data_IF_102410992415
#
_entry.id   IF_102410992415
#
_cell.length_a   1.000
_cell.length_b   1.000
_cell.length_c   1.000
_cell.angle_alpha   90.00
_cell.angle_beta   90.00
_cell.angle_gamma   90.00
#
_symmetry.space_group_name_H-M   'P 1'
#
loop_
_entity.id
_entity.type
_entity.pdbx_description
1 polymer ?
#
# COMPACT_ATOMS: atom_id res chain seq x y z
N UNK A 1 -22.05 22.93 -12.38
CA UNK A 1 -21.25 23.57 -11.03
C UNK A 1 -19.84 23.23 -10.88
N UNK A 2 -19.42 21.57 -11.08
CA UNK A 2 -18.35 21.19 -10.68
C UNK A 2 -16.99 21.87 -11.54
N UNK A 3 -17.05 21.51 -12.98
CA UNK A 3 -16.38 22.53 -13.60
C UNK A 3 -15.66 24.10 -13.20
N UNK A 4 -16.89 24.79 -12.71
CA UNK A 4 -16.79 26.13 -12.49
C UNK A 4 -16.22 25.84 -11.32
N UNK A 5 -16.18 24.91 -9.97
CA UNK A 5 -15.56 25.47 -9.12
C UNK A 5 -13.81 24.84 -9.46
N UNK A 6 -13.86 24.13 -9.69
CA UNK A 6 -12.28 23.23 -10.62
C UNK A 6 -11.65 24.76 -11.13
N UNK A 7 -12.27 25.66 -11.76
CA UNK A 7 -11.79 26.89 -12.71
C UNK A 7 -11.52 27.97 -11.48
N UNK A 8 -11.92 27.92 -10.76
CA UNK A 8 -11.95 29.24 -9.76
C UNK A 8 -10.52 28.56 -8.25
N UNK A 9 -10.63 27.49 -8.10
CA UNK A 9 -9.85 26.89 -7.68
C UNK A 9 -8.54 27.02 -8.26
N UNK A 10 -8.53 26.08 -9.38
CA UNK A 10 -6.96 26.31 -10.30
C UNK A 10 -6.34 28.10 -10.09
N UNK A 11 -7.60 29.29 -10.93
CA UNK A 11 -7.17 30.50 -10.73
C UNK A 11 -6.77 31.36 -9.55
N UNK A 12 -7.25 31.00 -8.00
CA UNK A 12 -6.83 31.44 -7.09
C UNK A 12 -5.37 31.30 -6.43
N UNK A 13 -5.70 29.94 -6.57
CA UNK A 13 -4.14 28.86 -6.77
C UNK A 13 -3.09 29.34 -7.38
N UNK A 14 -2.93 29.55 -8.72
CA UNK A 14 -2.08 30.30 -9.64
C UNK A 14 -1.51 31.52 -9.05
N UNK A 15 -2.63 32.38 -8.65
CA UNK A 15 -2.19 34.02 -7.93
C UNK A 15 -1.58 33.56 -6.91
N UNK A 16 -1.93 32.73 -5.71
CA UNK A 16 -1.13 32.60 -4.30
C UNK A 16 0.13 31.47 -4.72
N UNK A 17 0.36 30.87 -5.68
CA UNK A 17 1.67 30.26 -5.66
C UNK A 17 2.50 30.75 -6.54
N UNK A 18 1.94 31.34 -8.02
CA UNK A 18 3.39 32.07 -8.37
C UNK A 18 3.90 33.36 -7.04
N UNK A 19 3.12 34.01 -6.30
CA UNK A 19 4.32 34.74 -5.15
C UNK A 19 4.95 33.84 -4.38
N UNK A 20 4.37 32.92 -4.15
CA UNK A 20 5.03 32.32 -3.00
C UNK A 20 6.79 31.44 -3.72
N UNK A 21 6.14 30.90 -5.14
CA UNK A 21 7.45 30.34 -5.56
C UNK A 21 8.45 31.06 -6.03
N UNK A 22 7.98 32.22 -6.24
CA UNK A 22 8.76 33.46 -6.48
C UNK A 22 10.23 33.80 -5.17
N UNK A 23 9.46 33.66 -3.82
CA UNK A 23 9.64 34.01 -2.83
C UNK A 23 10.82 32.64 -2.28
N UNK A 24 10.19 31.77 -2.24
CA UNK A 24 10.52 30.20 -1.73
C UNK A 24 11.66 29.76 -2.59
N UNK A 25 11.64 29.93 -4.04
CA UNK A 25 12.39 29.62 -5.29
C UNK A 25 12.24 28.36 -4.93
N UNK A 26 10.65 27.59 -5.38
CA UNK A 26 10.45 26.14 -4.84
C UNK A 26 8.98 26.53 -6.30
N UNK A 27 9.24 24.94 -7.20
CA UNK A 27 7.84 24.53 -7.39
C UNK A 27 6.37 24.04 -6.29
N UNK A 28 4.89 24.63 -6.60
CA UNK A 28 4.48 23.96 -5.89
C UNK A 28 3.38 23.56 -6.89
N UNK A 29 2.57 22.10 -7.06
CA UNK A 29 1.61 21.63 -7.73
C UNK A 29 0.66 21.40 -6.75
N UNK A 30 -0.75 21.45 -7.49
CA UNK A 30 -1.70 20.60 -6.21
C UNK A 30 -2.16 19.92 -7.52
N UNK A 31 -3.03 18.92 -6.65
CA UNK A 31 -3.70 17.58 -7.07
C UNK A 31 -5.28 17.78 -6.23
N UNK A 32 -6.50 17.79 -7.53
CA UNK A 32 -7.25 18.07 -7.15
C UNK A 32 -7.90 16.55 -6.94
N UNK A 33 -8.51 15.80 -6.16
CA UNK A 33 -9.53 14.70 -5.80
C UNK A 33 -10.97 14.85 -5.51
N UNK A 34 -11.86 14.41 -5.98
CA UNK A 34 -12.75 14.13 -5.35
C UNK A 34 -13.59 13.21 -4.70
N UNK A 35 -13.92 13.97 -3.54
CA UNK A 35 -14.37 13.72 -2.49
C UNK A 35 -15.55 12.35 -2.17
N UNK A 36 -16.61 13.12 -2.85
CA UNK A 36 -17.37 12.03 -3.09
C UNK A 36 -17.76 11.36 -4.39
N UNK A 37 -18.32 9.72 -4.78
CA UNK A 37 -18.36 9.29 -5.75
C UNK A 37 -19.29 10.08 -6.59
N UNK A 38 -20.46 10.93 -6.31
CA UNK A 38 -21.02 11.57 -7.14
C UNK A 38 -19.86 12.31 -8.92
N UNK A 39 -19.17 12.53 -8.38
CA UNK A 39 -18.32 13.93 -9.04
C UNK A 39 -17.32 12.38 -9.93
N UNK A 40 -17.64 11.28 -9.84
CA UNK A 40 -16.41 10.24 -10.62
C UNK A 40 -17.15 10.04 -11.61
N UNK A 41 -16.20 9.51 -12.89
CA UNK A 41 -17.34 8.96 -14.30
C UNK A 41 -16.49 7.79 -14.18
N UNK A 42 -16.82 6.36 -14.86
CA UNK A 42 -16.10 5.92 -15.39
C UNK A 42 -15.71 6.00 -16.86
N UNK A 43 -13.78 5.68 -17.20
CA UNK A 43 -13.39 6.70 -18.64
C UNK A 43 -14.12 5.25 -19.31
N UNK A 44 -13.56 4.23 -18.91
CA UNK A 44 -13.98 3.14 -19.85
C UNK A 44 -14.47 2.20 -19.48
N UNK A 45 -15.19 1.02 -20.10
CA UNK A 45 -15.74 -0.26 -19.18
C UNK A 45 -14.77 -1.25 -19.55
N UNK A 46 -13.97 -1.44 -18.59
CA UNK A 46 -12.69 -2.52 -18.55
C UNK A 46 -13.40 -3.92 -17.27
N UNK A 47 -13.54 -4.87 -18.27
CA UNK A 47 -14.35 -6.13 -17.84
C UNK A 47 -13.13 -6.66 -16.89
N UNK A 48 -13.62 -6.78 -15.48
CA UNK A 48 -13.07 -7.81 -14.57
C UNK A 48 -13.64 -9.10 -14.92
N UNK A 49 -13.92 -9.69 -15.99
CA UNK A 49 -14.39 -11.10 -16.32
C UNK A 49 -13.45 -11.81 -16.28
N UNK A 50 -12.12 -11.96 -16.65
CA UNK A 50 -11.18 -12.56 -17.14
C UNK A 50 -10.43 -13.33 -15.33
N UNK A 51 -10.23 -12.03 -14.42
CA UNK A 51 -9.48 -12.62 -13.26
C UNK A 51 -10.81 -12.19 -12.53
N UNK A 52 -11.44 -13.03 -11.33
CA UNK A 52 -12.56 -12.84 -10.54
C UNK A 52 -11.86 -12.21 -9.16
N UNK A 53 -11.51 -10.15 -9.53
CA UNK A 53 -10.77 -9.55 -8.92
C UNK A 53 -11.60 -9.24 -7.45
N UNK A 54 -11.29 -9.46 -6.07
CA UNK A 54 -11.93 -8.44 -5.20
C UNK A 54 -11.11 -7.36 -4.64
N UNK A 55 -11.99 -6.36 -4.33
CA UNK A 55 -11.59 -5.20 -3.37
C UNK A 55 -11.90 -5.34 -1.76
N UNK A 56 -10.35 -5.43 -0.98
CA UNK A 56 -10.92 -5.71 0.17
C UNK A 56 -10.07 -4.48 1.01
N UNK A 57 -11.38 -3.70 1.51
CA UNK A 57 -10.93 -2.53 2.42
C UNK A 57 -10.77 -2.79 4.11
N UNK A 58 -9.56 -2.80 4.60
CA UNK A 58 -9.26 -3.25 6.06
C UNK A 58 -8.98 -2.53 6.90
N UNK A 59 -9.74 -2.71 7.97
CA UNK A 59 -9.17 -1.88 9.10
C UNK A 59 -10.68 -1.04 9.82
N UNK A 60 -10.66 0.41 10.75
CA UNK A 60 -11.95 0.64 11.55
C UNK A 60 -12.50 1.56 10.02
N UNK A 61 -13.58 1.98 10.10
CA UNK A 61 -14.05 3.21 9.43
C UNK A 61 -13.82 4.32 9.27
N UNK A 62 -12.90 5.15 8.36
CA UNK A 62 -12.58 6.49 8.28
C UNK A 62 -13.42 7.32 8.23
N UNK A 63 -14.27 8.15 8.97
CA UNK A 63 -15.50 9.39 8.98
C UNK A 63 -15.39 10.25 9.08
N UNK A 64 -14.44 10.71 8.66
CA UNK A 64 -14.29 12.44 8.67
C UNK A 64 -14.68 12.05 6.78
N UNK A 65 -15.69 13.24 6.48
CA UNK A 65 -15.86 13.29 5.24
C UNK A 65 -16.87 12.44 4.85
N UNK A 66 -17.32 11.24 5.78
CA UNK A 66 -17.82 9.68 5.38
C UNK A 66 -17.00 9.06 4.19
N UNK A 67 -15.30 9.39 4.56
CA UNK A 67 -14.65 9.07 3.25
C UNK A 67 -14.65 7.69 2.99
N UNK A 68 -14.89 6.09 4.25
CA UNK A 68 -15.22 4.97 3.92
C UNK A 68 -16.69 4.61 3.18
N UNK A 69 -16.84 5.01 3.33
CA UNK A 69 -19.05 4.87 2.88
C UNK A 69 -18.48 5.48 1.18
N UNK A 70 -17.80 6.79 1.32
CA UNK A 70 -17.43 7.49 -0.28
C UNK A 70 -16.97 6.59 -0.81
N UNK A 71 -15.66 5.64 -0.31
CA UNK A 71 -14.67 5.03 -1.21
C UNK A 71 -15.67 3.44 -1.63
N UNK A 72 -16.16 3.28 -0.70
CA UNK A 72 -17.35 2.27 -1.08
C UNK A 72 -18.50 2.45 -2.25
N UNK A 73 -18.77 3.47 -2.69
CA UNK A 73 -19.63 3.94 -3.66
C UNK A 73 -18.80 4.37 -4.31
N UNK A 74 -17.60 5.28 -4.29
CA UNK A 74 -17.21 5.30 -5.78
C UNK A 74 -16.30 3.98 -6.32
N UNK A 75 -15.83 3.14 -5.39
CA UNK A 75 -16.15 1.59 -6.14
C UNK A 75 -16.93 0.64 -6.53
N UNK A 76 -18.28 0.96 -5.85
CA UNK A 76 -18.96 0.06 -6.43
C UNK A 76 -19.66 1.35 -7.82
N UNK A 77 -19.63 2.03 -8.02
CA UNK A 77 -19.47 2.97 -9.40
C UNK A 77 -19.14 2.78 -10.30
N UNK A 78 -17.81 2.78 -9.96
CA UNK A 78 -16.44 2.30 -10.95
C UNK A 78 -16.37 1.09 -11.40
N UNK A 79 -16.69 -0.25 -10.82
CA UNK A 79 -16.23 -1.48 -10.81
C UNK A 79 -17.90 -2.21 -10.39
N UNK A 80 -18.24 -1.85 -10.91
CA UNK A 80 -19.99 -2.27 -10.26
C UNK A 80 -20.31 -4.26 -10.22
N UNK A 81 -19.72 -4.56 -10.84
CA UNK A 81 -19.18 -6.40 -11.19
C UNK A 81 -18.53 -6.47 -9.92
N UNK A 82 -17.57 -5.86 -9.59
CA UNK A 82 -16.66 -6.48 -8.55
C UNK A 82 -17.11 -6.34 -7.09
N UNK A 83 -16.67 -7.42 -6.42
CA UNK A 83 -16.89 -7.25 -5.06
C UNK A 83 -16.29 -6.98 -4.69
N UNK A 84 -16.66 -5.85 -2.92
CA UNK A 84 -16.28 -4.55 -2.42
C UNK A 84 -16.35 -5.40 -1.32
N UNK A 85 -15.18 -5.86 -0.23
CA UNK A 85 -15.52 -6.61 1.00
C UNK A 85 -14.75 -5.03 2.64
N UNK A 86 -15.60 -5.05 2.99
CA UNK A 86 -15.18 -4.28 4.07
C UNK A 86 -14.78 -5.34 5.38
N UNK A 87 -13.35 -5.64 5.60
CA UNK A 87 -12.69 -6.20 7.16
C UNK A 87 -12.74 -4.99 8.22
N UNK A 88 -13.53 -5.03 8.99
CA UNK A 88 -13.70 -4.40 10.19
C UNK A 88 -13.51 -5.55 11.80
N UNK A 89 -14.24 -4.60 12.96
CA UNK A 89 -14.33 -4.77 14.23
C UNK A 89 -15.77 -5.48 14.30
N UNK A 90 -16.01 -6.11 14.98
CA UNK A 90 -16.95 -6.61 15.79
C UNK A 90 -17.87 -5.08 16.80
N UNK A 91 -17.20 -4.23 17.03
CA UNK A 91 -17.39 -3.29 18.15
C UNK A 91 -17.57 -1.83 17.30
N UNK A 92 -17.22 -1.96 15.72
CA UNK A 92 -17.88 -1.45 15.22
C UNK A 92 -18.99 -0.79 14.51
N UNK A 93 -19.89 0.77 14.80
CA UNK A 93 -20.91 1.31 14.80
C UNK A 93 -21.72 0.30 13.76
N UNK A 94 -22.61 -0.26 14.61
CA UNK A 94 -23.57 -1.15 13.74
C UNK A 94 -24.74 0.24 12.50
N UNK A 95 -24.63 1.02 12.50
CA UNK A 95 -25.37 1.73 11.56
C UNK A 95 -24.22 2.05 10.58
N UNK A 96 -23.21 2.51 10.92
CA UNK A 96 -22.00 2.85 10.02
C UNK A 96 -22.02 0.75 9.05
N UNK A 97 -22.12 0.12 9.67
CA UNK A 97 -21.93 -1.24 8.86
C UNK A 97 -23.25 -1.47 7.72
N UNK A 98 -24.36 -1.01 8.58
CA UNK A 98 -25.88 -0.98 7.74
C UNK A 98 -25.80 -0.36 5.97
N UNK A 99 -25.01 0.75 6.70
CA UNK A 99 -25.01 1.96 5.24
C UNK A 99 -23.71 1.37 4.28
N UNK A 100 -22.42 0.62 4.88
CA UNK A 100 -21.52 0.24 4.24
C UNK A 100 -22.57 -1.06 3.60
N UNK A 101 -22.88 -2.23 3.69
CA UNK A 101 -24.26 -3.14 3.35
C UNK A 101 -25.14 -2.97 2.36
N UNK A 102 -25.71 -1.54 2.45
CA UNK A 102 -26.77 -1.20 1.45
C UNK A 102 -25.76 -0.38 0.43
N UNK A 103 -24.79 0.23 0.48
CA UNK A 103 -24.07 0.61 -0.68
C UNK A 103 -23.16 -0.29 -1.33
N UNK A 104 -23.72 -1.72 -0.85
CA UNK A 104 -23.04 -2.64 -1.52
C UNK A 104 -21.64 -3.33 -1.52
N UNK A 105 -21.54 -3.21 -0.20
CA UNK A 105 -20.17 -3.82 0.23
C UNK A 105 -20.53 -5.06 1.06
N UNK A 106 -19.39 -6.09 1.32
CA UNK A 106 -19.68 -7.24 2.06
C UNK A 106 -19.05 -6.67 3.40
N UNK A 107 -20.17 -7.26 4.13
CA UNK A 107 -19.13 -6.49 5.75
C UNK A 107 -18.93 -8.17 6.26
N UNK A 108 -17.42 -7.95 6.93
CA UNK A 108 -17.09 -9.16 7.90
C UNK A 108 -16.44 -8.21 9.34
N UNK A 109 -16.50 -8.83 10.06
CA UNK A 109 -16.56 -8.02 11.03
C UNK A 109 -15.88 -9.30 11.86
N UNK A 110 -14.25 -8.91 12.55
CA UNK A 110 -13.54 -9.88 13.27
C UNK A 110 -13.21 -9.29 15.39
N UNK A 111 -12.77 -10.57 15.69
CA UNK A 111 -12.89 -9.99 16.86
C UNK A 111 -11.66 -9.87 17.09
N UNK A 112 -11.18 -8.20 17.80
CA UNK A 112 -9.99 -8.10 18.13
C UNK A 112 -8.83 -8.93 18.76
N UNK A 113 -7.78 -8.96 18.20
CA UNK A 113 -6.72 -9.82 18.99
C UNK A 113 -6.43 -9.72 20.35
N UNK A 114 -6.32 -10.26 21.43
CA UNK A 114 -5.73 -9.71 22.84
C UNK A 114 -4.99 -8.94 22.95
N UNK A 115 -4.18 -9.24 22.41
CA UNK A 115 -2.70 -8.66 22.19
C UNK A 115 -2.22 -7.61 20.45
N UNK A 116 -2.51 -6.51 20.60
CA UNK A 116 -2.62 -6.13 19.24
C UNK A 116 -0.98 -6.18 18.59
N UNK A 117 -0.30 -6.49 18.79
CA UNK A 117 1.45 -6.43 18.69
C UNK A 117 1.87 -4.98 18.45
N UNK A 118 3.15 -4.70 18.17
CA UNK A 118 3.92 -3.93 17.83
C UNK A 118 3.46 -3.15 16.40
N UNK A 119 3.17 -1.98 16.91
CA UNK A 119 2.55 -1.05 15.41
C UNK A 119 0.98 -1.42 15.27
N UNK A 120 0.57 -2.37 16.18
CA UNK A 120 -1.10 -3.18 15.75
C UNK A 120 -1.31 -4.19 14.76
N UNK A 121 0.60 -4.68 14.38
CA UNK A 121 0.39 -5.80 13.17
C UNK A 121 -0.30 -6.63 13.51
N UNK A 122 -0.97 -7.12 14.71
CA UNK A 122 -1.94 -8.74 14.65
C UNK A 122 -3.55 -7.63 14.08
N UNK A 123 -3.66 -6.59 14.51
CA UNK A 123 -5.01 -6.06 14.07
C UNK A 123 -4.96 -6.22 12.39
N UNK A 124 -3.88 -6.03 11.56
CA UNK A 124 -3.77 -5.78 10.45
C UNK A 124 -4.23 -7.12 10.27
N UNK A 125 -2.85 -8.05 10.42
CA UNK A 125 -3.01 -9.82 10.30
C UNK A 125 -4.26 -10.30 10.52
N UNK A 126 -5.33 -10.06 11.12
CA UNK A 126 -6.55 -10.70 11.22
C UNK A 126 -7.61 -9.91 10.90
N UNK A 127 -7.84 -8.80 10.62
CA UNK A 127 -8.62 -8.18 10.03
C UNK A 127 -8.30 -8.34 8.24
N UNK A 128 -7.35 -8.38 7.70
CA UNK A 128 -7.12 -8.57 6.24
C UNK A 128 -7.02 -10.25 5.95
N UNK A 129 -7.14 -11.20 6.90
CA UNK A 129 -6.74 -12.89 6.80
C UNK A 129 -8.18 -13.17 6.97
N UNK A 130 -8.97 -12.52 7.46
CA UNK A 130 -10.60 -13.02 7.37
C UNK A 130 -11.11 -12.06 6.70
N UNK A 131 -10.69 -11.09 5.73
CA UNK A 131 -11.26 -10.38 4.45
C UNK A 131 -11.22 -11.15 3.20
N UNK A 132 -9.36 -11.65 3.41
CA UNK A 132 -9.34 -12.76 1.90
C UNK A 132 -9.94 -13.87 2.43
N UNK A 133 -10.52 -15.02 3.55
CA UNK A 133 -10.93 -15.88 3.59
C UNK A 133 -12.61 -15.67 2.26
N UNK A 134 -13.09 -14.54 3.36
CA UNK A 134 -14.41 -14.29 2.51
C UNK A 134 -14.23 -14.02 1.17
N UNK A 135 -13.68 -13.34 0.68
CA UNK A 135 -12.51 -13.10 -0.99
C UNK A 135 -12.87 -14.53 -1.85
N UNK A 136 -11.69 -15.26 -1.26
CA UNK A 136 -11.81 -16.99 -1.45
C UNK A 136 -12.90 -17.48 -1.55
N UNK A 137 -14.16 -17.57 -0.61
CA UNK A 137 -14.77 -18.25 -0.55
C UNK A 137 -15.98 -17.45 -1.44
N UNK A 138 -16.20 -16.56 -1.93
CA UNK A 138 -17.08 -15.62 -2.97
C UNK A 138 -16.22 -15.83 -4.24
N UNK A 139 -15.42 -17.00 -4.54
CA UNK A 139 -14.66 -17.20 -5.87
C UNK A 139 -14.22 -16.32 -6.64
N UNK A 140 -12.89 -15.24 -5.54
CA UNK A 140 -12.14 -14.05 -6.07
C UNK A 140 -11.01 -15.18 -6.19
N UNK A 141 -10.35 -15.05 -7.44
CA UNK A 141 -9.04 -15.50 -8.12
C UNK A 141 -7.85 -14.49 -7.26
N UNK A 142 -8.10 -13.03 -7.50
CA UNK A 142 -7.08 -12.04 -7.17
C UNK A 142 -7.77 -10.86 -5.49
N UNK A 143 -7.02 -10.25 -5.37
CA UNK A 143 -7.45 -8.97 -4.33
C UNK A 143 -6.53 -8.04 -4.74
N UNK A 144 -7.10 -6.87 -4.60
CA UNK A 144 -6.72 -5.30 -4.06
C UNK A 144 -6.97 -5.24 -2.99
N UNK A 145 -5.75 -5.48 -1.98
CA UNK A 145 -5.94 -5.12 -0.68
C UNK A 145 -5.63 -3.75 -0.21
N UNK A 146 -6.24 -3.09 0.11
CA UNK A 146 -6.41 -1.57 0.80
C UNK A 146 -6.61 -1.01 2.07
N UNK A 147 -6.21 -0.35 2.75
CA UNK A 147 -7.38 0.17 3.86
C UNK A 147 -8.12 1.12 3.64
N UNK A 148 -9.08 0.59 4.73
CA UNK A 148 -10.72 1.60 4.97
C UNK A 148 -9.93 3.26 4.98
N UNK A 149 -9.04 3.56 5.41
CA UNK A 149 -8.62 5.27 5.18
C UNK A 149 -7.92 5.65 4.28
N UNK A 150 -7.88 4.51 2.83
CA UNK A 150 -7.18 5.01 1.60
C UNK A 150 -7.78 5.05 0.44
N UNK A 151 -8.04 5.16 -0.54
CA UNK A 151 -8.99 5.48 -1.67
C UNK A 151 -7.88 5.54 -3.15
N UNK A 152 -7.88 4.61 -3.70
CA UNK A 152 -7.43 4.09 -5.00
C UNK A 152 -8.34 5.41 -5.89
N UNK A 153 -7.57 5.98 -6.96
CA UNK A 153 -9.11 6.19 -8.57
C UNK A 153 -8.75 6.21 -9.40
N UNK A 154 -7.61 5.40 -9.82
CA UNK A 154 -7.10 4.38 -11.20
C UNK A 154 -8.40 3.69 -11.39
N UNK A 155 -9.17 4.06 -12.65
CA UNK A 155 -10.39 3.31 -13.30
C UNK A 155 -9.47 2.07 -14.20
N UNK A 156 -8.45 2.01 -14.58
CA UNK A 156 -7.88 1.22 -15.56
C UNK A 156 -6.97 0.26 -14.60
N UNK A 157 -7.36 -0.24 -13.34
CA UNK A 157 -6.39 -0.86 -12.23
C UNK A 157 -7.02 -2.04 -12.85
N UNK A 158 -7.64 -2.84 -12.76
CA UNK A 158 -7.68 -4.38 -12.75
C UNK A 158 -6.94 -4.69 -13.56
N UNK A 159 -7.36 -4.27 -15.39
CA UNK A 159 -6.38 -4.60 -16.55
C UNK A 159 -4.72 -4.10 -16.26
N UNK A 160 -4.53 -3.17 -15.54
CA UNK A 160 -3.30 -2.83 -15.17
C UNK A 160 -2.60 -3.86 -14.57
N UNK A 161 -3.15 -4.17 -13.13
CA UNK A 161 -2.64 -4.91 -12.72
C UNK A 161 -2.33 -6.60 -13.05
N UNK A 162 -3.38 -6.57 -14.08
CA UNK A 162 -3.16 -8.47 -14.28
C UNK A 162 -2.40 -8.63 -15.28
N UNK A 163 -2.38 -7.19 -16.20
CA UNK A 163 -1.14 -7.63 -17.33
C UNK A 163 0.26 -7.21 -16.76
N UNK A 164 0.42 -6.65 -15.46
CA UNK A 164 1.41 -6.59 -14.73
C UNK A 164 2.15 -7.74 -14.45
N UNK A 165 1.79 -8.97 -13.75
CA UNK A 165 1.52 -10.13 -13.17
C UNK A 165 2.12 -10.80 -14.08
N UNK A 166 1.56 -11.07 -15.51
CA UNK A 166 1.51 -11.60 -16.67
C UNK A 166 2.65 -11.04 -17.43
N UNK A 167 3.17 -9.74 -17.37
CA UNK A 167 4.35 -9.74 -17.85
C UNK A 167 5.85 -9.61 -17.12
N UNK A 168 5.80 -9.76 -15.65
CA UNK A 168 6.40 -9.74 -14.94
C UNK A 168 6.42 -11.05 -13.92
N UNK A 169 6.25 -11.94 -14.73
CA UNK A 169 5.77 -13.64 -13.69
C UNK A 169 6.89 -14.35 -13.21
N UNK A 170 6.18 -14.76 -12.22
CA UNK A 170 7.09 -15.31 -10.95
C UNK A 170 7.85 -16.64 -11.46
N UNK A 171 8.75 -16.38 -11.60
CA UNK A 171 9.99 -17.93 -12.39
C UNK A 171 10.97 -18.54 -11.23
N UNK A 172 10.44 -18.06 -10.00
CA UNK A 172 11.54 -18.45 -8.83
C UNK A 172 11.66 -19.93 -8.31
N UNK A 173 12.42 -20.02 -7.37
CA UNK A 173 12.30 -21.46 -7.27
C UNK A 173 11.52 -22.18 -5.71
N UNK A 174 10.90 -21.07 -5.46
CA UNK A 174 10.51 -21.34 -3.70
C UNK A 174 8.62 -21.51 -4.26
N UNK A 175 8.03 -22.67 -4.42
CA UNK A 175 6.82 -23.86 -4.97
C UNK A 175 5.89 -22.77 -4.16
N UNK A 176 6.10 -22.52 -2.81
CA UNK A 176 4.91 -21.97 -2.42
C UNK A 176 4.26 -20.81 -2.82
N UNK A 177 5.16 -20.13 -3.55
CA UNK A 177 4.30 -18.94 -4.01
C UNK A 177 3.81 -19.20 -5.53
N UNK A 178 3.04 -18.46 -6.29
CA UNK A 178 2.44 -18.89 -7.61
C UNK A 178 2.91 -17.36 -7.83
N UNK A 179 2.44 -16.31 -7.88
CA UNK A 179 2.79 -14.80 -8.48
C UNK A 179 3.42 -14.07 -7.68
N UNK A 180 3.82 -13.34 -8.68
CA UNK A 180 4.59 -11.74 -8.13
C UNK A 180 3.02 -11.25 -7.32
N UNK A 181 3.38 -10.86 -5.75
CA UNK A 181 2.59 -9.57 -5.36
C UNK A 181 2.74 -8.38 -5.50
N UNK A 182 2.05 -7.71 -6.46
CA UNK A 182 2.35 -6.03 -6.91
C UNK A 182 1.96 -5.49 -5.31
N UNK A 183 2.72 -4.46 -5.22
CA UNK A 183 2.73 -2.69 -3.83
C UNK A 183 2.86 -2.16 -4.52
N UNK A 184 2.26 -1.34 -3.70
CA UNK A 184 2.46 0.48 -3.37
C UNK A 184 4.07 0.74 -3.37
N UNK A 185 4.60 1.38 -4.04
CA UNK A 185 5.67 2.20 -3.86
C UNK A 185 5.92 3.76 -2.40
N UNK A 186 4.45 3.93 -2.14
CA UNK A 186 3.79 4.18 -0.94
C UNK A 186 4.05 3.32 0.06
N UNK A 187 5.31 3.90 1.28
CA UNK A 187 5.47 2.80 2.75
C UNK A 187 6.04 1.48 2.48
N UNK A 188 6.54 1.61 0.76
CA UNK A 188 8.09 0.45 0.00
C UNK A 188 9.03 1.39 0.25
N UNK A 189 9.82 1.05 1.30
CA UNK A 189 11.45 1.27 1.45
C UNK A 189 12.36 0.98 1.19
N UNK A 190 13.77 1.57 0.29
CA UNK A 190 14.90 0.59 -0.35
C UNK A 190 15.61 0.55 0.68
N UNK A 191 15.76 0.91 1.85
CA UNK A 191 16.70 0.46 2.24
C UNK A 191 16.12 0.19 3.85
N UNK A 192 15.00 -0.38 4.22
CA UNK A 192 14.24 -0.68 5.07
C UNK A 192 14.17 -1.99 4.68
N UNK A 193 14.98 -3.21 5.46
CA UNK A 193 14.99 -4.38 5.00
C UNK A 193 13.81 -5.05 5.09
N UNK A 194 13.27 -5.90 4.19
CA UNK A 194 12.26 -7.12 4.01
C UNK A 194 10.65 -6.01 4.57
N UNK A 195 10.79 -4.66 3.93
CA UNK A 195 9.76 -3.57 4.42
C UNK A 195 8.55 -3.67 3.56
N UNK A 196 8.11 -4.29 2.66
CA UNK A 196 6.94 -4.38 1.64
C UNK A 196 5.56 -4.12 2.37
N UNK A 197 5.03 -2.69 1.97
CA UNK A 197 3.76 -2.32 2.63
C UNK A 197 3.08 -2.78 2.35
N UNK A 198 2.11 -2.64 4.01
CA UNK A 198 1.04 -3.44 4.16
C UNK A 198 -0.24 -3.17 4.06
N UNK A 199 0.16 -1.78 3.20
CA UNK A 199 -1.29 -0.47 2.53
C UNK A 199 -2.00 -1.11 1.71
N UNK A 200 -1.18 -1.06 0.20
CA UNK A 200 -2.04 -1.71 -0.71
C UNK A 200 -1.13 -2.69 -1.13
N UNK A 201 -2.13 -3.66 -1.54
CA UNK A 201 -1.21 -5.12 -2.55
C UNK A 201 -2.34 -5.84 -3.23
N UNK A 202 -1.61 -5.94 -4.25
CA UNK A 202 -2.66 -6.76 -4.84
C UNK A 202 -1.84 -8.21 -5.51
N UNK A 203 -2.51 -9.50 -5.37
CA UNK A 203 -1.49 -10.77 -5.62
C UNK A 203 -2.77 -12.05 -6.25
N UNK A 204 -2.38 -13.06 -6.17
CA UNK A 204 -3.43 -13.98 -6.34
C UNK A 204 -4.14 -14.33 -4.87
N UNK A 205 -5.48 -15.03 -4.67
CA UNK A 205 -5.68 -15.17 -3.40
C UNK A 205 -5.28 -16.15 -2.57
N UNK A 206 -4.29 -17.21 -3.10
CA UNK A 206 -3.51 -17.77 -2.22
C UNK A 206 -2.45 -17.22 -1.87
N UNK A 207 -1.37 -16.67 -2.94
CA UNK A 207 -0.43 -16.06 -2.08
C UNK A 207 -0.59 -14.65 -1.21
N UNK A 208 -1.50 -14.30 -1.32
CA UNK A 208 -2.29 -13.31 -0.26
C UNK A 208 -2.52 -13.74 0.83
N UNK A 209 -3.27 -14.76 0.81
CA UNK A 209 -3.24 -15.42 1.99
C UNK A 209 -2.26 -16.60 2.67
N UNK A 210 -1.03 -16.65 2.18
CA UNK A 210 -0.11 -16.72 2.73
C UNK A 210 0.47 -16.30 3.24
N UNK A 211 0.61 -14.89 2.31
CA UNK A 211 1.11 -13.88 2.93
C UNK A 211 0.48 -13.33 4.79
N UNK A 212 -0.69 -12.86 4.52
CA UNK A 212 -1.25 -12.37 5.68
C UNK A 212 -1.69 -13.78 6.53
N UNK A 213 -1.54 -14.90 6.52
CA UNK A 213 -1.24 -16.39 7.36
C UNK A 213 -0.10 -16.22 8.22
N UNK A 214 0.58 -14.73 8.50
CA UNK A 214 1.68 -14.90 8.92
C UNK A 214 1.06 -15.35 10.84
N UNK A 215 2.03 -15.81 11.98
CA UNK A 215 1.47 -15.95 13.52
C UNK A 215 1.20 -14.77 13.67
N UNK A 216 0.45 -14.25 15.07
CA UNK A 216 0.45 -13.10 15.69
C UNK A 216 2.10 -12.86 16.54
N UNK A 217 2.43 -11.20 16.26
CA UNK A 217 3.55 -11.03 17.32
C UNK A 217 2.95 -10.65 18.57
N UNK A 218 3.33 -11.59 19.19
CA UNK A 218 3.17 -11.56 20.70
C UNK A 218 3.80 -10.84 21.97
N UNK A 219 4.92 -9.94 21.19
CA UNK A 219 5.20 -8.70 21.66
C UNK A 219 4.32 -7.75 21.79
N UNK A 220 5.05 -7.17 22.96
CA UNK A 220 3.35 -5.97 23.28
C UNK A 220 3.11 -4.64 22.39
N UNK A 221 2.37 -4.17 22.40
CA UNK A 221 2.06 -2.57 21.38
C UNK A 221 3.29 -1.80 22.06
N UNK A 222 3.77 -0.79 21.04
CA UNK A 222 4.67 -0.09 21.37
C UNK A 222 5.99 -0.23 21.92
N UNK A 223 6.07 -1.74 21.50
CA UNK A 223 7.56 -2.17 21.58
C UNK A 223 8.59 -1.70 20.00
N UNK A 224 9.86 -1.41 20.47
CA UNK A 224 10.22 -0.59 19.25
C UNK A 224 11.09 0.33 19.38
N UNK A 225 12.31 1.35 19.03
CA UNK A 225 12.95 2.37 18.88
C UNK A 225 13.01 2.47 17.04
N UNK A 226 12.86 3.59 16.85
CA UNK A 226 13.08 4.18 15.24
C UNK A 226 14.36 5.45 15.78
N UNK A 227 15.05 5.45 16.40
CA UNK A 227 15.88 6.40 16.81
C UNK A 227 17.30 5.24 16.90
N UNK A 228 16.99 4.26 15.87
CA UNK A 228 18.40 3.32 16.11
C UNK A 228 18.79 3.22 14.73
N UNK A 229 19.89 2.28 13.72
CA UNK A 229 20.48 2.22 12.73
C UNK A 229 19.55 1.60 12.26
N UNK A 230 19.47 1.94 10.77
CA UNK A 230 18.68 1.40 9.80
C UNK A 230 18.35 -0.16 9.84
N UNK A 231 19.45 -0.99 10.11
CA UNK A 231 20.03 -2.17 10.22
C UNK A 231 18.96 -2.55 11.91
N UNK A 232 19.21 -1.96 13.08
CA UNK A 232 18.64 -2.55 13.89
C UNK A 232 17.20 -2.54 13.98
N UNK A 233 16.92 -1.24 13.44
CA UNK A 233 15.10 -1.14 12.68
C UNK A 233 14.04 -2.28 11.77
N UNK A 234 15.33 -2.95 10.81
CA UNK A 234 14.95 -4.03 10.06
C UNK A 234 15.13 -4.97 11.37
N UNK A 235 16.20 -5.48 11.79
CA UNK A 235 16.14 -6.63 12.80
C UNK A 235 15.25 -6.48 14.02
N UNK A 236 15.00 -5.30 14.61
CA UNK A 236 13.30 -5.00 14.98
C UNK A 236 11.86 -5.81 14.38
N UNK A 237 12.14 -6.02 13.52
CA UNK A 237 10.64 -6.82 12.56
C UNK A 237 9.35 -5.86 13.23
N UNK A 238 9.36 -4.63 12.66
CA UNK A 238 8.46 -3.85 13.14
C UNK A 238 7.22 -3.44 11.93
N UNK A 239 6.26 -4.17 12.34
CA UNK A 239 5.16 -3.81 11.20
C UNK A 239 5.17 -4.38 9.71
N UNK A 240 5.84 -3.92 9.06
CA UNK A 240 5.86 -4.47 7.60
C UNK A 240 7.06 -5.30 7.77
N UNK A 241 8.19 -5.10 8.23
CA UNK A 241 8.95 -5.93 8.36
C UNK A 241 9.16 -7.07 9.23
N UNK A 242 7.96 -7.25 10.27
CA UNK A 242 7.27 -8.62 10.56
C UNK A 242 6.53 -9.45 9.42
N UNK A 243 5.55 -8.78 8.33
CA UNK A 243 4.83 -10.01 7.65
C UNK A 243 6.06 -10.06 6.40
N UNK A 244 6.45 -9.60 6.01
CA UNK A 244 7.27 -9.52 5.01
C UNK A 244 8.53 -10.91 5.31
N UNK A 245 9.38 -10.45 6.13
CA UNK A 245 10.38 -11.20 6.98
C UNK A 245 9.47 -13.11 7.05
N UNK A 246 8.18 -12.91 7.63
CA UNK A 246 7.80 -14.12 8.00
C UNK A 246 7.05 -14.86 6.46
N UNK A 247 6.87 -13.80 5.66
CA UNK A 247 6.39 -14.51 4.51
C UNK A 247 7.51 -15.45 4.18
N UNK A 248 8.36 -14.54 3.80
CA UNK A 248 10.11 -15.02 2.87
C UNK A 248 10.71 -16.25 3.65
N UNK A 249 10.52 -15.88 4.84
CA UNK A 249 10.95 -17.46 5.66
C UNK A 249 10.09 -18.61 5.47
N UNK A 250 8.41 -18.26 5.56
CA UNK A 250 7.72 -19.35 5.53
C UNK A 250 7.34 -19.80 3.61
N UNK A 251 8.09 -19.37 3.14
CA UNK A 251 8.23 -19.69 1.49
C UNK A 251 9.58 -20.59 1.27
N UNK A 252 10.26 -20.75 2.58
CA UNK A 252 11.90 -21.09 2.54
C UNK A 252 13.42 -20.43 2.53
N UNK A 253 12.58 -19.02 2.09
CA UNK A 253 13.75 -18.33 1.43
C UNK A 253 14.83 -18.01 3.22
N UNK A 254 15.78 -17.94 2.89
CA UNK A 254 16.89 -17.53 4.12
C UNK A 254 17.31 -15.91 3.61
N UNK A 255 16.73 -15.26 5.04
CA UNK A 255 17.34 -13.64 4.56
C UNK A 255 18.24 -13.57 5.88
N UNK A 256 19.58 -12.34 5.21
CA UNK A 256 20.95 -12.77 5.08
C UNK A 256 21.22 -10.88 6.10
N UNK A 257 19.55 -10.66 5.91
CA UNK A 257 19.35 -8.99 6.61
C UNK A 257 20.58 -7.91 5.80
N UNK A 258 20.72 -7.76 4.53
CA UNK A 258 21.63 -7.06 3.89
C UNK A 258 20.72 -6.61 2.71
N UNK A 259 20.80 -4.88 2.13
CA UNK A 259 20.34 -4.16 1.14
C UNK A 259 20.47 -5.29 -0.22
N UNK A 260 21.59 -5.79 -0.37
CA UNK A 260 21.50 -6.65 -1.35
C UNK A 260 20.41 -7.86 -1.47
N UNK A 261 20.32 -8.43 -0.49
CA UNK A 261 19.01 -9.72 -0.41
C UNK A 261 17.97 -9.29 -0.38
N UNK A 262 17.92 -7.91 0.47
CA UNK A 262 16.40 -7.37 0.89
C UNK A 262 15.85 -6.69 -0.81
N UNK A 263 16.99 -6.41 -1.79
CA UNK A 263 16.28 -5.54 -3.01
C UNK A 263 16.07 -7.12 -3.89
N UNK A 264 17.27 -7.96 -3.88
CA UNK A 264 16.81 -9.51 -4.34
C UNK A 264 15.55 -10.16 -3.77
N UNK A 265 14.75 -10.13 -2.56
CA UNK A 265 13.71 -10.70 -2.48
C UNK A 265 12.43 -9.82 -3.45
N UNK A 266 12.92 -8.07 -3.39
CA UNK A 266 11.59 -7.37 -3.77
C UNK A 266 11.65 -7.91 -5.70
N UNK A 267 12.78 -8.06 -6.01
CA UNK A 267 13.09 -8.11 -7.40
C UNK A 267 12.36 -9.89 -7.79
N UNK A 268 12.29 -10.65 -7.17
CA UNK A 268 12.28 -11.70 -7.22
C UNK A 268 10.30 -12.47 -7.11
N UNK A 269 10.15 -11.56 -5.64
CA UNK A 269 9.02 -12.00 -5.26
C UNK A 269 7.90 -11.06 -5.26
N UNK A 270 8.17 -9.76 -5.68
CA UNK A 270 7.06 -8.68 -6.03
C UNK A 270 7.17 -8.24 -6.69
N UNK A 271 6.71 -6.78 -7.11
CA UNK A 271 6.33 -5.43 -8.69
C UNK A 271 5.97 -4.42 -7.35
N UNK A 272 6.85 -3.44 -7.81
CA UNK A 272 6.59 -2.77 -7.21
C UNK A 272 6.00 -1.28 -8.15
N UNK A 273 5.25 -1.12 -7.62
CA UNK A 273 4.37 0.37 -8.50
C UNK A 273 4.12 1.65 -7.49
N UNK A 274 4.63 2.71 -8.37
CA UNK A 274 4.50 3.57 -7.84
C UNK A 274 2.76 4.39 -7.48
N UNK A 275 2.57 5.10 -6.29
CA UNK A 275 1.60 5.70 -5.82
C UNK A 275 0.91 6.48 -6.67
N UNK A 276 1.40 7.12 -7.57
CA UNK A 276 0.65 7.89 -8.51
C UNK A 276 0.12 7.29 -9.66
N UNK A 277 0.76 6.17 -10.29
CA UNK A 277 0.23 5.15 -11.21
C UNK A 277 -1.30 4.53 -10.72
N UNK A 278 -1.73 4.69 -9.58
CA UNK A 278 -2.42 3.82 -9.08
C UNK A 278 -3.80 4.98 -8.51
N UNK A 279 -2.94 6.58 -8.21
CA UNK A 279 -3.80 7.14 -7.60
C UNK A 279 -4.12 7.12 -6.08
N UNK A 280 -3.35 6.53 -5.45
CA UNK A 280 -3.34 6.25 -3.89
C UNK A 280 -3.65 7.39 -3.33
N UNK A 281 -4.75 7.57 -2.38
CA UNK A 281 -4.95 8.77 -1.69
C UNK A 281 -4.82 7.90 -0.26
N UNK A 282 -4.35 8.96 0.73
CA UNK A 282 -4.24 8.94 2.17
C UNK A 282 -4.58 10.19 3.01
N UNK A 283 -6.05 10.75 3.61
CA UNK A 283 -6.25 11.43 3.84
C UNK A 283 -5.52 11.68 5.82
N UNK A 284 -4.82 11.32 6.07
CA UNK A 284 -4.37 11.17 7.75
C UNK A 284 -2.90 11.64 7.32
N UNK A 285 -2.90 12.46 8.98
CA UNK A 285 -1.64 13.09 8.77
C UNK A 285 -1.40 14.65 8.22
N UNK A 286 -0.17 14.54 7.52
CA UNK A 286 -0.03 15.47 6.90
C UNK A 286 -0.18 15.37 5.23
N UNK A 287 -1.33 15.26 4.70
CA UNK A 287 -1.96 14.74 3.40
C UNK A 287 -1.53 15.68 2.48
N UNK A 288 -1.47 17.50 2.78
CA UNK A 288 -1.43 18.11 2.23
C UNK A 288 0.27 18.14 1.09
N UNK A 289 0.81 17.63 2.06
CA UNK A 289 2.05 16.45 1.34
C UNK A 289 1.79 15.51 0.48
N UNK A 290 1.64 15.38 -1.04
CA UNK A 290 1.15 14.13 -1.64
C UNK A 290 2.45 12.84 -0.88
N UNK A 291 3.13 13.28 -1.63
CA UNK A 291 4.49 12.56 -1.42
C UNK A 291 5.44 12.88 -0.48
N UNK A 292 4.76 12.11 1.24
CA UNK A 292 5.64 12.81 2.79
C UNK A 292 7.38 12.32 2.81
N UNK A 293 7.14 11.41 1.98
CA UNK A 293 9.13 10.89 2.19
C UNK A 293 9.52 11.35 1.01
N UNK A 294 9.18 12.55 -0.32
CA UNK A 294 9.83 12.68 -1.37
C UNK A 294 10.89 13.63 -0.91
N UNK A 295 12.01 13.64 -1.25
CA UNK A 295 13.15 14.64 -1.12
C UNK A 295 14.10 14.82 -2.20
N UNK A 296 14.63 16.10 -2.50
CA UNK A 296 15.37 15.94 -3.45
C UNK A 296 17.19 15.40 -2.96
N UNK A 297 17.09 15.32 -1.65
CA UNK A 297 17.87 14.85 -1.22
C UNK A 297 18.04 13.12 -0.34
N UNK A 298 18.87 12.45 -0.87
CA UNK A 298 18.90 10.84 -0.58
C UNK A 298 18.40 10.96 1.04
N UNK A 299 17.39 10.15 1.37
CA UNK A 299 17.05 9.21 2.49
C UNK A 299 17.22 8.05 2.74
N UNK A 300 17.69 7.71 4.23
CA UNK A 300 17.03 6.46 4.74
C UNK A 300 16.27 5.64 4.31
N UNK A 301 14.81 6.48 4.34
CA UNK A 301 13.09 6.44 4.03
C UNK A 301 12.94 6.56 2.31
N UNK A 302 13.68 6.78 1.41
CA UNK A 302 13.54 6.92 0.32
C UNK A 302 12.79 5.54 -0.26
N UNK A 303 11.47 6.20 -1.08
CA UNK A 303 10.59 5.17 -1.85
C UNK A 303 11.17 4.21 -2.73
N UNK A 304 10.95 2.91 -3.17
CA UNK A 304 11.52 2.18 -3.77
C UNK A 304 9.94 2.01 -4.83
N UNK A 305 10.72 2.63 -5.98
CA UNK A 305 9.76 3.06 -6.81
C UNK A 305 9.32 2.32 -8.05
N UNK A 306 8.71 2.25 -9.14
CA UNK A 306 8.39 0.62 -10.36
C UNK A 306 9.87 1.43 -10.97
N UNK A 307 10.40 2.30 -11.02
CA UNK A 307 12.09 2.39 -11.71
C UNK A 307 12.85 1.29 -11.14
N UNK A 308 13.04 1.97 -9.70
CA UNK A 308 13.88 1.20 -8.82
C UNK A 308 13.99 -0.24 -8.80
N UNK A 309 12.52 -0.85 -9.04
CA UNK A 309 12.07 -1.44 -8.92
C UNK A 309 12.51 -2.78 -10.17
N UNK A 310 12.32 -2.06 -11.32
CA UNK A 310 12.73 -2.41 -12.52
C UNK A 310 14.31 -2.28 -12.88
N UNK A 311 14.82 -1.65 -12.51
CA UNK A 311 16.35 -2.25 -12.66
C UNK A 311 16.56 -2.92 -11.57
N UNK A 312 16.40 -3.48 -10.05
CA UNK A 312 16.34 -4.25 -9.68
C UNK A 312 15.97 -5.55 -10.45
N UNK A 313 15.18 -5.82 -11.06
CA UNK A 313 14.67 -6.61 -11.59
C UNK A 313 15.56 -6.96 -12.65
N UNK A 314 15.97 -6.22 -12.87
CA UNK A 314 16.80 -6.43 -14.36
C UNK A 314 18.19 -6.64 -13.91
N UNK A 315 18.71 -7.05 -12.84
CA UNK A 315 20.04 -7.36 -11.87
C UNK A 315 20.86 -5.87 -11.93
N UNK A 316 19.81 -4.65 -11.63
CA UNK A 316 20.85 -3.65 -11.26
C UNK A 316 20.23 -3.47 -10.46
N UNK A 317 21.43 -1.86 -9.47
CA UNK A 317 22.99 -1.81 -9.51
C UNK A 317 23.54 -3.27 -9.49
N UNK A 318 24.96 -3.22 -9.83
CA UNK A 318 25.69 -4.54 -9.68
C UNK A 318 26.61 -4.74 -7.99
N UNK A 319 26.33 -3.39 -7.45
CA UNK A 319 26.72 -2.85 -5.98
C UNK A 319 25.46 -2.56 -5.01
N UNK A 320 25.78 -2.61 -3.76
CA UNK A 320 24.53 -2.24 -2.99
C UNK A 320 25.55 -1.62 -1.73
N UNK A 321 24.82 0.00 -1.79
CA UNK A 321 25.50 0.81 -0.63
C UNK A 321 25.27 0.06 0.91
N UNK A 322 25.72 -1.10 1.25
CA UNK A 322 25.91 -1.81 2.81
C UNK A 322 26.14 -0.97 3.66
N UNK A 323 26.39 0.09 3.85
CA UNK A 323 27.30 0.87 4.39
C UNK A 323 25.91 1.89 4.80
N UNK A 324 24.87 2.25 4.23
CA UNK A 324 23.72 2.96 4.86
C UNK A 324 22.85 2.14 5.96
N UNK A 325 23.15 1.13 6.20
CA UNK A 325 22.41 0.13 7.29
C UNK A 325 23.24 0.86 8.52
N UNK A 326 24.08 1.64 8.43
CA UNK A 326 24.26 1.69 9.61
C UNK A 326 24.27 3.40 9.93
N UNK A 327 23.52 4.26 9.31
CA UNK A 327 23.26 5.18 9.39
C UNK A 327 21.73 5.45 10.29
N UNK A 328 21.22 6.37 11.06
CA UNK A 328 19.95 6.92 11.39
C UNK A 328 19.01 6.48 10.60
N UNK A 329 17.58 5.44 11.00
CA UNK A 329 16.59 5.90 10.45
C UNK A 329 16.03 6.58 10.46
N UNK A 330 15.68 7.17 9.39
CA UNK A 330 14.54 8.55 9.02
C UNK A 330 15.59 9.60 8.76
N UNK A 331 16.90 9.68 8.24
CA UNK A 331 17.86 10.70 7.77
C UNK A 331 18.52 10.68 6.72
N UNK A 332 18.69 12.18 6.39
CA UNK A 332 19.23 12.27 5.18
C UNK A 332 20.87 11.24 5.28
N UNK A 333 20.82 10.48 3.87
CA UNK A 333 22.34 10.24 3.28
C UNK A 333 23.25 10.72 3.00
N UNK A 334 24.15 10.99 3.67
CA UNK A 334 25.29 11.83 3.46
C UNK A 334 25.80 11.30 2.01
N UNK A 335 26.44 12.45 0.71
CA UNK A 335 27.23 12.01 -0.63
C UNK A 335 28.15 10.88 -0.28
N UNK A 336 28.90 11.02 0.71
CA UNK A 336 29.96 9.91 0.68
C UNK A 336 29.41 8.52 0.66
N UNK A 337 28.43 8.73 0.89
CA UNK A 337 27.44 7.19 1.16
C UNK A 337 26.73 6.87 -0.23
N UNK A 338 26.79 7.36 -1.07
CA UNK A 338 25.78 7.44 -2.17
C UNK A 338 27.17 6.77 -3.24
N UNK A 339 28.45 6.80 -3.02
CA UNK A 339 29.00 6.58 -4.68
C UNK A 339 29.76 5.70 -4.68
#
# INVERSE_FOLDING_TARGET
MEKLKNKCIRYISKKVFFLFEKVAKRYVTIILRPKYAVSVSPLLNFSNEENKTAILLQGPFFTVDNFTIETIKLYKKLFPTTQVIVSTWKEESPLLLQIAEKEGAIVVQSEKPKNRGPRNINMQIVSTYEGLKIAKKNDADYVIKSRTDQRFYSTEIFPFLSTLTKTFPYIGKFHKQKERIVLCSHETLKYRLYGATDQFQFGNIDDLLFYWGASLDERLPGVGNTDITVRDYAKSKLAETYLESNYLERIGRQLNWTIKDSWNAYAEHFIVVDKRTIDLYWPKYDHYREDRLTSYQASTTDYLTFKDWFLLYNNFPNSCPENILDLPFSSEIPEAHVR
#
